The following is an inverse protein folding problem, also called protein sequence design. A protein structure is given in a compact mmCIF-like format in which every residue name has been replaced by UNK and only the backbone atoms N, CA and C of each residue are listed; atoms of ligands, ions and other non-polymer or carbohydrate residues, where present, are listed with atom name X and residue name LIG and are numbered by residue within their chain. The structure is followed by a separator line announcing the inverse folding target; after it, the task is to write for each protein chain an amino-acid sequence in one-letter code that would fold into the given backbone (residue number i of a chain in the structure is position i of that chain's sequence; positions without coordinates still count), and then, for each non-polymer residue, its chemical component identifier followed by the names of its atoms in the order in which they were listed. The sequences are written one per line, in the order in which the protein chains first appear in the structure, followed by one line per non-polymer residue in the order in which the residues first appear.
data_IF_831526353488
#
_entry.id   IF_831526353488
#
_cell.length_a   1.000
_cell.length_b   1.000
_cell.length_c   1.000
_cell.angle_alpha   90.00
_cell.angle_beta   90.00
_cell.angle_gamma   90.00
#
_symmetry.space_group_name_H-M   'P 1'
#
loop_
_entity.id
_entity.type
_entity.pdbx_description
1 polymer ?
#
# COMPACT_ATOMS: atom_id res chain seq x y z
N UNK A 1 8.72 -1.31 38.04
CA UNK A 1 7.26 -1.40 37.42
C UNK A 1 7.61 -1.00 36.27
N UNK A 2 8.12 -1.92 35.58
CA UNK A 2 7.99 -2.12 33.90
C UNK A 2 7.11 -2.20 33.22
N UNK A 3 6.17 -1.16 33.74
CA UNK A 3 4.46 -0.71 32.92
C UNK A 3 4.65 -0.12 31.61
N UNK A 4 3.44 -0.20 30.75
CA UNK A 4 3.51 0.71 29.18
C UNK A 4 3.52 2.45 29.63
N UNK A 5 2.68 2.45 31.03
CA UNK A 5 2.55 4.45 30.88
C UNK A 5 4.09 4.41 32.19
N UNK A 6 4.69 3.73 32.47
CA UNK A 6 5.92 4.01 33.66
C UNK A 6 6.96 4.69 32.19
N UNK A 7 7.14 3.78 30.96
CA UNK A 7 7.64 4.03 30.21
C UNK A 7 7.61 4.99 29.38
N UNK A 8 6.37 5.47 29.17
CA UNK A 8 5.76 6.57 27.94
C UNK A 8 6.44 7.69 29.00
N UNK A 9 6.48 7.96 30.61
CA UNK A 9 6.45 8.62 31.37
C UNK A 9 8.24 9.08 31.38
N UNK A 10 8.76 7.92 31.39
CA UNK A 10 10.34 8.39 31.51
C UNK A 10 11.18 8.63 30.62
N UNK A 11 10.30 8.25 29.22
CA UNK A 11 10.84 8.51 27.92
C UNK A 11 10.42 10.06 27.52
N UNK A 12 9.29 10.26 27.96
CA UNK A 12 8.67 11.73 27.71
C UNK A 12 9.79 12.72 26.96
N UNK A 13 10.48 13.13 27.74
CA UNK A 13 11.76 14.33 27.59
C UNK A 13 12.88 14.17 26.59
N UNK A 14 12.99 12.90 26.34
CA UNK A 14 13.53 12.20 25.32
C UNK A 14 12.50 12.49 23.75
N UNK A 15 11.89 11.89 23.61
CA UNK A 15 10.48 12.32 22.60
C UNK A 15 10.51 13.62 22.72
N UNK A 16 10.18 14.33 23.03
CA UNK A 16 9.39 15.73 23.08
C UNK A 16 10.80 16.03 22.14
N UNK A 17 12.47 16.47 23.00
CA UNK A 17 13.54 16.88 21.83
C UNK A 17 13.26 16.27 20.77
N UNK A 18 13.31 14.84 20.20
CA UNK A 18 13.30 14.14 19.08
C UNK A 18 12.47 14.92 18.69
N UNK A 19 10.93 15.12 18.60
CA UNK A 19 9.83 15.58 17.59
C UNK A 19 10.66 17.32 17.31
N UNK A 20 11.11 17.84 18.19
CA UNK A 20 11.65 18.59 18.10
C UNK A 20 13.02 18.92 16.71
N UNK A 21 13.28 18.03 16.51
CA UNK A 21 14.54 17.98 15.45
C UNK A 21 15.67 18.04 16.54
N UNK A 22 16.13 18.19 17.33
CA UNK A 22 17.19 18.52 18.22
C UNK A 22 18.18 17.04 18.21
N UNK A 23 18.51 16.23 17.71
CA UNK A 23 19.31 15.31 17.37
C UNK A 23 20.48 15.36 18.05
N UNK A 24 20.82 16.51 18.22
CA UNK A 24 22.39 16.41 19.30
C UNK A 24 22.18 16.14 20.91
N UNK A 25 21.32 16.93 21.34
CA UNK A 25 20.32 17.00 22.71
C UNK A 25 20.17 15.41 22.88
N UNK A 26 19.03 14.91 22.47
CA UNK A 26 18.48 13.53 22.08
C UNK A 26 19.71 12.49 22.21
N UNK A 27 20.93 12.80 21.55
CA UNK A 27 22.38 11.68 21.87
C UNK A 27 22.57 11.93 23.24
N UNK A 28 22.76 13.41 23.43
CA UNK A 28 23.45 14.04 24.96
C UNK A 28 22.75 13.28 26.11
N UNK A 29 21.69 12.92 25.95
CA UNK A 29 20.38 12.50 27.16
C UNK A 29 20.70 11.20 27.30
N UNK A 30 21.00 10.47 25.97
CA UNK A 30 20.77 9.27 26.11
C UNK A 30 22.02 8.70 26.91
N UNK A 31 23.20 9.35 26.22
CA UNK A 31 24.58 8.68 27.22
C UNK A 31 24.73 9.46 28.86
N UNK A 32 24.16 10.63 28.69
CA UNK A 32 24.07 10.59 30.47
C UNK A 32 23.03 9.58 31.07
N UNK A 33 22.00 9.24 30.67
CA UNK A 33 20.84 8.64 31.30
C UNK A 33 20.72 6.94 30.97
N UNK A 34 22.40 6.55 30.60
CA UNK A 34 22.53 5.11 29.83
C UNK A 34 22.40 4.02 30.59
N UNK A 35 23.58 3.84 31.84
CA UNK A 35 23.02 3.16 33.08
C UNK A 35 21.62 2.55 33.85
N UNK A 36 20.95 3.74 33.79
CA UNK A 36 19.46 4.02 34.37
C UNK A 36 18.62 3.13 33.17
N UNK A 37 18.70 3.76 32.15
CA UNK A 37 17.66 3.62 31.18
C UNK A 37 18.02 1.51 30.58
N UNK A 38 19.26 1.11 30.34
CA UNK A 38 19.75 -0.17 29.85
C UNK A 38 18.76 -1.18 29.86
N UNK A 39 18.02 -1.51 31.24
CA UNK A 39 17.31 -2.42 31.21
C UNK A 39 15.46 -2.08 30.84
N UNK A 40 15.44 -0.83 30.94
CA UNK A 40 13.82 -0.07 30.54
C UNK A 40 13.40 -0.52 28.71
N UNK A 41 12.28 -1.55 29.00
CA UNK A 41 11.53 -1.94 27.32
C UNK A 41 12.11 -0.87 26.60
N UNK A 42 11.66 0.33 26.57
CA UNK A 42 11.59 1.25 25.42
C UNK A 42 13.08 1.91 24.94
N UNK A 43 14.01 1.75 25.82
CA UNK A 43 15.13 1.96 25.71
C UNK A 43 15.94 1.94 23.96
N UNK A 44 15.68 0.23 23.51
CA UNK A 44 16.24 0.04 22.53
C UNK A 44 15.45 0.75 21.50
N UNK A 45 14.49 0.75 21.44
CA UNK A 45 13.88 2.52 20.67
C UNK A 45 14.49 3.28 20.23
N UNK A 46 14.85 4.12 20.97
CA UNK A 46 15.14 5.37 21.49
C UNK A 46 17.34 5.97 20.84
N UNK A 47 17.46 3.93 21.10
CA UNK A 47 18.80 3.99 20.50
C UNK A 47 18.54 4.04 18.76
N UNK A 48 17.86 3.06 18.58
CA UNK A 48 17.56 3.14 17.09
C UNK A 48 17.14 4.34 16.51
N UNK A 49 16.39 4.69 16.85
CA UNK A 49 15.88 6.14 16.66
C UNK A 49 17.14 6.98 16.14
N UNK A 50 17.61 7.15 17.70
CA UNK A 50 18.36 8.64 17.80
C UNK A 50 20.15 8.16 17.29
N UNK A 51 19.92 7.29 17.29
CA UNK A 51 22.19 6.42 17.01
C UNK A 51 22.39 5.76 15.86
N UNK A 52 20.99 4.54 15.55
CA UNK A 52 21.34 3.83 14.46
C UNK A 52 19.57 4.20 13.80
N UNK A 53 19.62 4.89 13.10
CA UNK A 53 17.98 4.74 12.79
C UNK A 53 18.10 3.88 11.06
N UNK A 54 19.83 3.95 10.63
CA UNK A 54 19.44 2.86 9.41
C UNK A 54 19.55 1.43 9.87
N UNK A 55 20.24 0.86 10.45
CA UNK A 55 20.94 -0.60 11.23
C UNK A 55 20.20 -1.24 11.72
N UNK A 56 19.33 -2.51 11.10
CA UNK A 56 18.41 -3.04 11.22
C UNK A 56 18.42 -4.05 12.76
N UNK A 57 19.41 -4.49 13.08
CA UNK A 57 19.58 -4.81 14.20
C UNK A 57 19.10 -4.50 15.52
N UNK A 58 19.26 -2.93 15.46
CA UNK A 58 18.75 -2.15 16.61
C UNK A 58 17.33 -1.84 16.22
N UNK A 59 16.69 -1.63 15.68
CA UNK A 59 15.45 -1.92 15.29
C UNK A 59 14.97 -3.38 15.57
N UNK A 60 15.41 -4.46 15.12
CA UNK A 60 14.86 -5.67 15.84
C UNK A 60 15.02 -6.05 17.12
N UNK A 61 16.14 -5.13 17.75
CA UNK A 61 16.02 -5.21 19.13
C UNK A 61 14.97 -4.47 19.83
N UNK A 62 14.71 -3.58 19.54
CA UNK A 62 13.64 -2.28 19.81
C UNK A 62 12.22 -3.61 19.74
N UNK A 63 11.92 -4.11 18.70
CA UNK A 63 10.77 -4.82 18.44
C UNK A 63 10.61 -5.92 19.43
N UNK A 64 12.00 -7.21 19.93
CA UNK A 64 12.40 -7.78 20.75
C UNK A 64 11.38 -7.13 22.20
N UNK A 65 12.47 -5.84 22.49
CA UNK A 65 11.72 -5.60 24.15
C UNK A 65 10.83 -5.04 24.19
N UNK A 66 10.25 -4.75 22.87
CA UNK A 66 8.90 -3.94 23.30
C UNK A 66 7.86 -5.13 22.89
N UNK A 67 7.96 -6.84 22.75
CA UNK A 67 7.06 -7.99 22.67
C UNK A 67 6.73 -8.03 23.93
N UNK A 68 7.06 -7.41 24.86
CA UNK A 68 6.20 -7.87 26.73
C UNK A 68 5.37 -6.77 26.58
N UNK A 69 5.02 -5.78 25.59
CA UNK A 69 3.78 -5.17 25.71
C UNK A 69 2.81 -5.84 24.33
N UNK A 70 2.04 -6.43 24.62
CA UNK A 70 1.33 -7.09 23.72
C UNK A 70 0.86 -6.78 22.19
N UNK A 71 0.01 -5.21 22.31
CA UNK A 71 -0.12 -4.79 21.84
C UNK A 71 -0.28 -2.90 21.94
N UNK A 72 0.89 -2.33 21.42
CA UNK A 72 2.04 -0.88 21.67
C UNK A 72 2.02 -0.56 20.12
N UNK A 73 1.73 0.74 20.17
CA UNK A 73 1.86 1.42 19.17
C UNK A 73 3.40 2.02 18.49
N UNK A 74 4.20 1.75 19.43
CA UNK A 74 6.05 1.83 19.82
C UNK A 74 5.87 0.80 19.02
N UNK A 75 5.99 -0.55 19.63
CA UNK A 75 6.22 -1.81 18.69
C UNK A 75 5.96 -1.69 17.06
N UNK A 76 4.87 -1.34 16.79
CA UNK A 76 4.54 -1.26 15.13
C UNK A 76 5.13 0.00 14.71
N UNK A 77 5.58 0.87 15.49
CA UNK A 77 6.65 1.95 14.54
C UNK A 77 7.84 1.24 14.48
N UNK A 78 8.43 0.40 15.50
CA UNK A 78 9.32 -0.17 15.32
C UNK A 78 9.65 -1.38 13.95
N UNK A 79 8.39 -2.16 14.21
CA UNK A 79 8.24 -2.72 13.19
C UNK A 79 8.26 -2.23 11.53
N UNK A 80 7.49 -0.92 11.17
CA UNK A 80 7.81 0.10 10.25
C UNK A 80 9.10 0.40 9.68
N UNK A 81 9.67 0.82 10.90
CA UNK A 81 11.09 0.58 10.65
C UNK A 81 11.91 -0.57 10.36
N UNK A 82 11.98 -1.55 11.14
CA UNK A 82 12.56 -2.51 10.47
C UNK A 82 12.06 -2.89 8.91
N UNK A 83 10.79 -3.35 8.63
CA UNK A 83 10.29 -3.36 7.40
C UNK A 83 11.04 -2.28 6.31
N UNK A 84 11.02 -1.32 6.18
CA UNK A 84 11.38 -0.57 5.78
C UNK A 84 12.86 -0.70 5.30
N UNK A 85 13.80 -0.80 6.19
CA UNK A 85 15.26 -1.35 5.93
C UNK A 85 15.43 -3.11 5.48
N UNK A 86 14.49 -3.68 5.77
CA UNK A 86 14.53 -5.29 5.57
C UNK A 86 14.10 -4.89 4.01
N UNK A 87 13.17 -4.22 3.09
CA UNK A 87 12.71 -3.82 1.60
C UNK A 87 13.90 -3.39 1.24
N UNK A 88 14.76 -2.57 2.01
CA UNK A 88 16.18 -1.88 1.21
C UNK A 88 17.06 -3.16 0.58
N UNK A 89 17.40 -3.87 2.07
CA UNK A 89 18.40 -5.12 2.41
C UNK A 89 18.10 -5.96 1.11
N UNK A 90 16.55 -5.84 0.47
CA UNK A 90 15.90 -7.16 -0.45
C UNK A 90 15.57 -8.71 0.46
N UNK A 91 15.78 -8.49 2.13
CA UNK A 91 15.44 -9.59 2.55
C UNK A 91 14.16 -9.85 3.02
N UNK A 92 13.06 -10.38 1.99
CA UNK A 92 11.73 -10.72 1.97
C UNK A 92 11.52 -11.70 3.02
N UNK A 93 12.44 -12.53 3.51
CA UNK A 93 11.87 -13.66 4.65
C UNK A 93 11.71 -12.71 5.44
N UNK A 94 12.44 -11.51 6.18
CA UNK A 94 12.14 -10.73 7.23
C UNK A 94 10.99 -9.55 6.94
N UNK A 95 10.85 -9.01 5.90
CA UNK A 95 9.76 -8.25 5.42
C UNK A 95 8.39 -9.15 5.86
N UNK A 96 8.40 -9.90 4.94
CA UNK A 96 6.93 -11.44 5.59
C UNK A 96 6.90 -11.31 7.04
N UNK A 97 7.52 -11.78 7.69
CA UNK A 97 7.33 -12.12 9.15
C UNK A 97 7.30 -10.97 10.01
N UNK A 98 7.83 -10.07 9.64
CA UNK A 98 7.54 -8.28 10.11
C UNK A 98 6.35 -7.66 9.56
N UNK A 99 5.47 -7.80 8.37
CA UNK A 99 4.54 -8.02 8.00
C UNK A 99 3.27 -8.35 8.96
N UNK A 100 3.20 -9.95 8.84
CA UNK A 100 2.13 -10.65 9.61
C UNK A 100 2.43 -10.35 11.09
N UNK A 101 3.76 -10.43 11.66
CA UNK A 101 3.36 -9.40 13.28
C UNK A 101 2.88 -7.96 13.30
N UNK A 102 3.18 -7.18 12.55
CA UNK A 102 2.60 -5.98 12.54
C UNK A 102 0.82 -6.05 12.06
N UNK A 103 0.78 -6.52 11.24
CA UNK A 103 -0.81 -6.90 10.80
C UNK A 103 -1.60 -7.30 12.02
N UNK A 104 -1.24 -8.38 13.19
CA UNK A 104 -1.93 -8.97 14.49
C UNK A 104 -1.70 -7.81 15.23
N UNK A 105 -0.53 -7.04 15.48
CA UNK A 105 -0.12 -6.08 16.48
C UNK A 105 -1.75 -4.74 16.38
N UNK A 106 -1.57 -4.46 14.65
CA UNK A 106 -2.60 -3.54 14.36
C UNK A 106 -3.95 -4.01 15.16
N UNK A 107 -4.34 -4.83 14.47
CA UNK A 107 -5.35 -5.97 14.81
C UNK A 107 -6.09 -5.44 16.20
N UNK A 108 -5.00 -6.08 16.89
CA UNK A 108 -5.09 -5.88 18.62
C UNK A 108 -5.72 -4.78 19.51
N UNK A 109 -4.74 -3.78 18.82
CA UNK A 109 -5.02 -2.31 19.44
C UNK A 109 -6.20 -1.62 18.82
N UNK A 110 -6.72 -2.42 18.27
CA UNK A 110 -8.04 -1.88 17.10
C UNK A 110 -7.99 -0.81 16.44
N UNK A 111 -6.43 -0.72 15.92
CA UNK A 111 -6.35 0.05 15.09
C UNK A 111 -6.67 0.07 13.19
N UNK A 112 -8.07 -0.36 12.64
CA UNK A 112 -8.18 -1.00 11.88
C UNK A 112 -7.93 -0.80 10.22
N UNK A 113 -7.87 1.22 10.56
CA UNK A 113 -6.98 1.23 9.53
C UNK A 113 -5.19 0.64 8.61
N UNK A 114 -4.94 0.58 10.09
CA UNK A 114 -3.14 -0.38 10.01
C UNK A 114 -3.58 -1.28 9.65
N UNK A 115 -4.17 -1.97 10.48
CA UNK A 115 -4.14 -3.52 10.03
C UNK A 115 -4.74 -3.80 8.97
N UNK A 116 -5.71 -2.91 8.24
CA UNK A 116 -5.55 -3.03 6.81
C UNK A 116 -4.77 -2.95 5.60
N UNK A 117 -4.04 -2.03 6.35
CA UNK A 117 -2.67 -1.48 5.21
C UNK A 117 -1.43 -2.33 5.55
N UNK A 118 -1.39 -3.17 6.52
CA UNK A 118 -0.78 -4.54 6.53
C UNK A 118 -0.80 -5.60 6.07
N UNK A 119 -2.30 -6.05 6.39
CA UNK A 119 -2.62 -6.94 5.77
C UNK A 119 -2.21 -6.50 4.03
N UNK A 120 -2.78 -5.90 3.83
CA UNK A 120 -2.48 -5.23 1.96
C UNK A 120 -0.93 -5.97 1.60
N UNK A 121 -0.30 -5.24 2.43
CA UNK A 121 1.21 -5.07 2.14
C UNK A 121 1.88 -6.34 2.59
N UNK A 122 1.33 -7.20 3.18
CA UNK A 122 1.53 -8.58 3.26
C UNK A 122 1.29 -9.46 2.01
N UNK A 123 0.17 -9.52 1.44
CA UNK A 123 -0.21 -9.71 0.61
C UNK A 123 0.36 -9.27 -0.49
N UNK A 124 0.75 -8.43 -0.89
CA UNK A 124 1.80 -7.79 -1.69
C UNK A 124 2.89 -8.46 -1.62
N UNK A 125 3.68 -8.89 -0.27
CA UNK A 125 4.78 -9.30 -0.71
C UNK A 125 4.89 -10.98 -0.78
N UNK A 126 3.47 -11.99 -0.43
CA UNK A 126 3.05 -13.09 -0.58
C UNK A 126 2.88 -12.68 -2.85
N UNK A 127 2.76 -12.46 -3.29
CA UNK A 127 2.36 -12.29 -4.21
C UNK A 127 4.18 -12.20 -5.25
N UNK A 128 4.61 -11.19 -4.77
CA UNK A 128 6.18 -11.40 -5.40
C UNK A 128 6.83 -12.36 -4.87
N UNK A 129 6.35 -13.37 -3.77
CA UNK A 129 7.34 -14.24 -3.88
C UNK A 129 6.54 -15.76 -4.39
N UNK A 130 5.92 -15.13 -5.49
CA UNK A 130 4.85 -16.50 -6.19
C UNK A 130 3.95 -16.93 -5.24
N UNK A 131 3.22 -16.80 -4.66
CA UNK A 131 2.13 -17.02 -3.55
C UNK A 131 0.93 -16.40 -4.38
N UNK A 132 0.94 -16.66 -5.41
CA UNK A 132 0.05 -15.44 -6.53
C UNK A 132 -1.55 -15.95 -5.72
N UNK A 133 -2.24 -17.26 -5.52
CA UNK A 133 -3.36 -17.44 -4.81
C UNK A 133 -3.79 -17.15 -3.51
N UNK A 134 -2.77 -17.33 -2.73
CA UNK A 134 -3.20 -16.33 -1.24
C UNK A 134 -3.04 -14.85 -1.43
N UNK A 135 -1.96 -14.46 -2.39
CA UNK A 135 -2.11 -12.80 -2.16
C UNK A 135 -3.49 -12.27 -2.72
N UNK A 136 -4.13 -12.91 -3.92
CA UNK A 136 -5.56 -12.73 -4.23
C UNK A 136 -6.53 -12.94 -3.59
N UNK A 137 -6.71 -13.90 -2.57
CA UNK A 137 -7.51 -13.99 -1.59
C UNK A 137 -7.24 -12.74 -0.27
N UNK A 138 -6.09 -12.40 -0.27
CA UNK A 138 -6.29 -11.21 0.83
C UNK A 138 -6.43 -10.29 0.08
N UNK A 139 -5.95 -9.63 -1.18
CA UNK A 139 -6.46 -8.30 -1.40
C UNK A 139 -7.62 -8.91 -2.12
N UNK A 140 -8.77 -9.39 -1.94
CA UNK A 140 -9.98 -9.41 -1.90
C UNK A 140 -11.07 -8.73 -0.50
N UNK A 141 -10.45 -9.36 0.59
CA UNK A 141 -10.95 -9.60 1.51
C UNK A 141 -10.48 -8.21 2.07
N UNK A 142 -9.44 -7.62 1.96
CA UNK A 142 -8.70 -5.81 2.33
C UNK A 142 -9.68 -4.93 1.28
N UNK A 143 -10.25 -4.95 -0.22
CA UNK A 143 -10.70 -4.55 -0.67
C UNK A 143 -11.96 -4.60 -0.67
N UNK A 144 -12.62 -5.56 -0.26
CA UNK A 144 -14.40 -5.50 0.37
C UNK A 144 -14.17 -4.97 1.56
N UNK A 145 -13.17 -4.87 2.78
CA UNK A 145 -13.39 -4.45 3.78
C UNK A 145 -13.15 -2.65 3.78
N UNK A 146 -12.30 -2.22 2.84
CA UNK A 146 -11.56 -1.07 2.71
C UNK A 146 -12.30 -0.40 2.16
N UNK A 147 -13.49 -1.27 1.28
CA UNK A 147 -14.65 -0.37 0.71
C UNK A 147 -16.11 0.08 1.65
N UNK A 148 -16.41 -0.64 2.86
CA UNK A 148 -16.96 -1.20 3.70
C UNK A 148 -16.59 0.27 4.74
N UNK A 149 -15.52 0.02 4.90
CA UNK A 149 -14.91 1.11 5.85
C UNK A 149 -14.31 2.54 5.27
N UNK A 150 -14.66 2.34 3.78
CA UNK A 150 -14.39 3.90 3.47
C UNK A 150 -13.20 4.62 3.18
N UNK A 151 -12.01 3.71 3.26
CA UNK A 151 -10.88 3.70 2.90
C UNK A 151 -10.64 3.46 1.48
N UNK A 152 -10.64 4.76 1.17
CA UNK A 152 -10.56 4.75 -0.28
C UNK A 152 -9.57 5.08 -1.57
N UNK A 153 -8.24 5.58 -0.52
CA UNK A 153 -7.02 5.32 -1.10
C UNK A 153 -6.63 3.70 -1.24
N UNK A 154 -6.50 2.74 -0.13
CA UNK A 154 -6.53 2.11 -0.24
C UNK A 154 -7.25 0.77 -1.21
N UNK A 155 -8.40 1.25 -1.48
CA UNK A 155 -9.09 0.20 -2.24
C UNK A 155 -8.36 0.31 -3.58
N UNK A 156 -8.13 2.14 -3.85
CA UNK A 156 -7.57 2.63 -5.45
C UNK A 156 -6.20 1.76 -5.51
N UNK A 157 -5.16 2.16 -4.78
CA UNK A 157 -4.17 1.07 -4.99
C UNK A 157 -4.61 -0.63 -4.94
N UNK A 158 -5.02 -1.14 -4.22
CA UNK A 158 -5.26 -2.52 -4.04
C UNK A 158 -6.12 -3.18 -4.97
N UNK A 159 -7.11 -2.38 -5.69
CA UNK A 159 -7.92 -2.96 -6.60
C UNK A 159 -6.97 -2.59 -8.10
N UNK A 160 -5.87 -1.63 -8.09
CA UNK A 160 -5.12 -1.23 -9.31
C UNK A 160 -3.86 -3.03 -9.21
N UNK A 161 -3.76 -3.21 -8.17
CA UNK A 161 -3.16 -4.30 -8.28
C UNK A 161 -3.56 -5.82 -8.87
N UNK A 162 -4.47 -6.21 -7.89
CA UNK A 162 -5.31 -7.12 -8.08
C UNK A 162 -6.11 -6.97 -9.57
N UNK A 163 -6.21 -6.10 -10.20
CA UNK A 163 -7.07 -5.60 -11.65
C UNK A 163 -5.56 -6.49 -12.12
N UNK A 164 -4.44 -5.83 -12.04
CA UNK A 164 -3.44 -6.42 -13.12
C UNK A 164 -2.67 -8.43 -12.82
N UNK A 165 -2.86 -8.65 -11.44
CA UNK A 165 -2.66 -9.70 -11.70
C UNK A 165 -4.35 -10.64 -11.80
N UNK A 166 -5.27 -10.26 -11.87
CA UNK A 166 -6.14 -11.16 -12.76
C UNK A 166 -6.55 -10.93 -13.79
N UNK A 167 -6.06 -9.84 -14.80
CA UNK A 167 -5.75 -9.72 -16.43
C UNK A 167 -4.20 -10.85 -16.66
N UNK A 168 -3.52 -10.76 -15.40
CA UNK A 168 -2.50 -11.92 -16.20
C UNK A 168 -2.97 -13.58 -15.73
N UNK A 169 -3.72 -13.53 -14.84
CA UNK A 169 -4.25 -14.95 -14.74
C UNK A 169 -5.41 -15.30 -15.74
N UNK A 170 -5.50 -14.27 -16.65
CA UNK A 170 -6.81 -13.98 -18.22
C UNK A 170 -8.01 -14.09 -17.50
N UNK A 171 -8.40 -14.09 -15.72
CA UNK A 171 -10.29 -13.96 -15.06
C UNK A 171 -9.83 -12.64 -15.83
N UNK A 172 -10.71 -12.43 -16.81
CA UNK A 172 -11.31 -10.86 -17.36
C UNK A 172 -12.79 -10.63 -17.09
N UNK A 173 -13.32 -11.53 -16.41
CA UNK A 173 -14.76 -11.39 -15.74
C UNK A 173 -14.12 -10.74 -14.44
N UNK A 174 -13.55 -11.30 -13.53
CA UNK A 174 -13.14 -10.44 -12.21
C UNK A 174 -13.03 -9.42 -12.20
N UNK A 175 -11.56 -8.95 -13.57
CA UNK A 175 -10.91 -8.07 -13.90
C UNK A 175 -11.61 -6.93 -14.15
N UNK A 176 -12.88 -6.74 -15.33
CA UNK A 176 -14.38 -6.00 -15.48
C UNK A 176 -14.78 -6.10 -14.14
N UNK A 177 -15.00 -6.74 -13.17
CA UNK A 177 -16.02 -6.08 -12.35
C UNK A 177 -15.42 -5.10 -11.12
N UNK A 178 -13.79 -5.95 -10.72
CA UNK A 178 -13.28 -5.30 -9.92
C UNK A 178 -13.14 -3.79 -10.83
N UNK A 179 -12.59 -3.52 -11.44
CA UNK A 179 -12.51 -1.78 -12.50
C UNK A 179 -13.85 -1.20 -12.01
N UNK A 180 -14.97 -1.62 -11.75
CA UNK A 180 -16.09 -0.43 -11.27
C UNK A 180 -15.93 -0.20 -10.22
N UNK A 181 -15.45 -1.26 -9.11
CA UNK A 181 -14.98 -0.79 -7.61
C UNK A 181 -14.06 0.42 -7.85
N UNK A 182 -12.98 0.04 -8.39
CA UNK A 182 -11.59 0.95 -8.52
C UNK A 182 -12.03 1.91 -9.15
N UNK A 183 -13.34 2.25 -10.38
CA UNK A 183 -13.30 3.47 -10.75
C UNK A 183 -14.07 4.37 -9.80
N UNK A 184 -15.02 4.03 -9.14
CA UNK A 184 -15.77 4.55 -7.97
C UNK A 184 -14.80 4.98 -7.03
N UNK A 185 -14.15 4.28 -6.81
CA UNK A 185 -13.06 4.80 -5.64
C UNK A 185 -12.40 6.02 -5.43
N UNK A 186 -11.71 5.34 -6.83
CA UNK A 186 -10.87 6.87 -7.56
C UNK A 186 -11.65 8.52 -8.06
N UNK A 187 -12.87 8.03 -8.43
CA UNK A 187 -14.07 9.44 -8.94
C UNK A 187 -14.15 9.64 -7.33
N UNK A 188 -14.53 9.24 -6.12
CA UNK A 188 -14.41 9.30 -4.65
C UNK A 188 -13.43 10.21 -4.11
N UNK A 189 -12.01 9.64 -4.82
CA UNK A 189 -10.69 10.48 -4.37
C UNK A 189 -10.66 11.68 -5.72
N UNK A 190 -11.11 12.08 -6.46
CA UNK A 190 -10.78 13.19 -7.18
C UNK A 190 -9.42 12.42 -7.86
N UNK A 191 -8.88 11.11 -7.96
CA UNK A 191 -7.89 10.36 -8.67
C UNK A 191 -7.86 9.99 -10.54
N UNK A 192 -8.06 11.03 -10.62
CA UNK A 192 -8.46 10.87 -12.44
C UNK A 192 -7.07 10.24 -12.87
N UNK A 193 -6.50 9.49 -12.81
CA UNK A 193 -5.15 8.64 -12.95
C UNK A 193 -5.68 7.03 -12.42
N UNK A 194 -6.42 7.09 -11.42
CA UNK A 194 -6.84 5.93 -11.39
C UNK A 194 -8.35 5.58 -12.10
N UNK A 195 -9.08 6.72 -12.64
CA UNK A 195 -10.20 6.55 -12.98
C UNK A 195 -9.79 5.88 -14.40
N UNK A 196 -8.52 6.46 -15.24
CA UNK A 196 -8.21 5.95 -16.28
C UNK A 196 -7.72 4.50 -16.14
N UNK A 197 -7.42 4.17 -15.45
CA UNK A 197 -6.43 3.04 -14.99
C UNK A 197 -7.49 2.13 -14.55
N UNK A 198 -8.84 2.21 -14.15
CA UNK A 198 -9.93 1.53 -13.92
C UNK A 198 -10.61 1.10 -15.62
N UNK A 199 -10.83 2.28 -16.23
CA UNK A 199 -11.24 2.27 -17.18
C UNK A 199 -10.77 1.46 -19.00
N UNK A 200 -8.70 1.23 -18.49
CA UNK A 200 -8.23 0.66 -19.11
C UNK A 200 -8.17 -0.56 -18.76
N UNK A 201 -8.31 -0.87 -17.35
CA UNK A 201 -8.72 -2.72 -17.13
C UNK A 201 -9.78 -3.02 -17.56
N UNK A 202 -10.97 -2.50 -17.46
CA UNK A 202 -12.44 -2.70 -18.63
C UNK A 202 -12.29 -3.19 -19.61
N UNK A 203 -11.61 -2.22 -20.16
CA UNK A 203 -11.88 -2.27 -21.84
C UNK A 203 -10.84 -2.79 -22.13
N UNK A 204 -9.39 -3.86 -21.61
CA UNK A 204 -8.49 -4.91 -22.06
C UNK A 204 -9.35 -6.25 -21.63
N UNK A 205 -10.05 -6.28 -20.51
CA UNK A 205 -10.59 -7.35 -20.35
C UNK A 205 -11.97 -7.80 -21.40
N UNK A 206 -12.47 -6.11 -21.70
CA UNK A 206 -13.73 -6.54 -22.41
C UNK A 206 -13.24 -7.13 -23.79
N UNK A 207 -11.81 -6.08 -24.67
CA UNK A 207 -11.29 -6.41 -25.69
C UNK A 207 -10.58 -7.90 -25.73
N UNK A 208 -10.75 -8.48 -24.66
CA UNK A 208 -10.11 -10.35 -24.92
C UNK A 208 -11.27 -11.07 -24.64
N UNK A 209 -12.63 -10.19 -24.66
CA UNK A 209 -13.94 -11.51 -24.47
C UNK A 209 -14.64 -10.90 -25.80
N UNK A 210 -14.04 -10.72 -26.82
CA UNK A 210 -14.30 -10.18 -28.29
C UNK A 210 -15.39 -8.80 -28.58
N UNK A 211 -15.97 -8.21 -27.37
CA UNK A 211 -16.52 -6.88 -27.15
C UNK A 211 -15.19 -5.84 -27.38
N UNK A 212 -15.01 -5.57 -28.67
CA UNK A 212 -13.82 -4.99 -29.30
C UNK A 212 -14.56 -3.37 -29.24
N UNK A 213 -15.76 -3.38 -29.58
CA UNK A 213 -16.50 -2.05 -30.10
C UNK A 213 -16.78 -1.72 -28.64
N UNK A 214 -17.18 -2.64 -27.35
CA UNK A 214 -17.68 -1.72 -26.22
C UNK A 214 -16.07 -1.16 -25.50
N UNK A 215 -15.61 -1.82 -25.83
CA UNK A 215 -14.26 -1.68 -25.23
C UNK A 215 -13.59 -0.26 -26.18
N UNK A 216 -13.36 0.05 -27.33
CA UNK A 216 -13.17 1.13 -27.75
C UNK A 216 -13.84 2.12 -27.34
N UNK A 217 -15.61 1.98 -27.71
CA UNK A 217 -16.58 3.39 -27.41
C UNK A 217 -16.02 3.81 -25.64
N UNK A 218 -16.36 2.68 -25.09
CA UNK A 218 -15.28 3.09 -23.60
C UNK A 218 -14.21 4.31 -23.34
N UNK A 219 -13.11 3.72 -24.32
CA UNK A 219 -11.96 4.57 -24.01
C UNK A 219 -12.14 6.04 -25.17
N UNK A 220 -13.13 5.86 -26.00
CA UNK A 220 -13.08 7.24 -26.86
C UNK A 220 -14.25 8.31 -25.71
N UNK A 221 -15.46 7.52 -25.03
CA UNK A 221 -16.33 8.80 -24.58
C UNK A 221 -15.22 9.14 -23.44
N UNK A 222 -14.67 8.18 -22.25
CA UNK A 222 -13.64 8.56 -21.42
C UNK A 222 -12.43 9.75 -21.43
N UNK A 223 -12.23 9.57 -22.89
CA UNK A 223 -11.00 10.09 -23.53
C UNK A 223 -11.48 11.75 -23.80
N UNK A 224 -13.09 12.23 -24.43
CA UNK A 224 -13.82 13.05 -24.32
C UNK A 224 -13.94 14.00 -23.17
N UNK A 225 -14.60 12.95 -22.22
CA UNK A 225 -14.62 13.38 -20.59
C UNK A 225 -13.74 13.95 -20.52
N UNK A 226 -11.99 13.47 -20.57
CA UNK A 226 -10.82 13.78 -19.88
C UNK A 226 -10.33 14.93 -20.51
N UNK A 227 -10.54 15.32 -21.53
CA UNK A 227 -10.19 16.08 -22.53
C UNK A 227 -10.84 17.72 -22.30
N UNK A 228 -12.40 17.30 -22.29
CA UNK A 228 -13.02 18.53 -21.67
C UNK A 228 -13.21 19.29 -20.28
N UNK A 229 -12.57 18.41 -19.19
CA UNK A 229 -12.56 18.76 -18.24
C UNK A 229 -10.95 18.75 -17.85
N UNK A 230 -9.93 19.03 -18.64
CA UNK A 230 -8.73 19.71 -18.82
C UNK A 230 -7.46 18.20 -17.96
N UNK A 231 -7.88 16.70 -17.85
CA UNK A 231 -7.38 15.43 -17.12
C UNK A 231 -6.03 15.42 -17.70
N UNK A 232 -5.66 16.41 -18.20
CA UNK A 232 -4.02 15.85 -19.30
C UNK A 232 -3.25 14.90 -18.94
N UNK A 233 -2.70 14.16 -17.59
CA UNK A 233 -2.45 13.06 -17.85
C UNK A 233 -3.05 11.56 -18.06
N UNK A 234 -4.28 11.75 -17.14
CA UNK A 234 -5.41 10.79 -17.68
C UNK A 234 -5.86 10.54 -18.98
N UNK A 235 -5.75 11.72 -19.62
CA UNK A 235 -6.12 11.90 -20.96
C UNK A 235 -4.95 10.63 -22.13
N UNK A 236 -3.54 11.02 -21.83
CA UNK A 236 -2.48 10.17 -22.14
C UNK A 236 -2.53 8.48 -22.12
N UNK A 237 -2.62 8.11 -20.75
CA UNK A 237 -3.21 7.03 -20.31
C UNK A 237 -3.82 6.03 -21.62
N UNK A 238 -5.21 6.79 -21.93
CA UNK A 238 -6.45 6.82 -22.77
C UNK A 238 -6.06 7.02 -24.26
N UNK A 239 -5.17 7.96 -24.53
CA UNK A 239 -4.77 7.66 -25.53
C UNK A 239 -3.47 6.93 -26.43
N UNK A 240 -2.58 5.94 -25.29
CA UNK A 240 -1.77 5.26 -25.26
C UNK A 240 -2.46 3.87 -25.66
N UNK A 241 -3.76 3.51 -24.65
CA UNK A 241 -4.34 2.61 -24.91
C UNK A 241 -4.90 2.03 -26.03
N UNK A 242 -5.72 3.44 -26.73
CA UNK A 242 -6.38 3.33 -28.11
C UNK A 242 -5.44 3.23 -29.15
N UNK A 243 -3.95 3.58 -29.09
CA UNK A 243 -3.35 3.29 -30.17
C UNK A 243 -2.12 2.17 -29.90
N UNK A 244 -2.55 0.91 -28.70
CA UNK A 244 -1.82 0.14 -28.70
C UNK A 244 -3.48 -0.79 -29.32
N UNK A 245 -4.76 -0.57 -28.99
CA UNK A 245 -5.66 -1.44 -30.05
C UNK A 245 -5.63 -1.06 -31.14
N UNK A 246 -5.20 0.20 -31.96
CA UNK A 246 -5.53 0.12 -33.18
C UNK A 246 -4.04 -0.50 -33.91
N UNK A 247 -3.22 -0.92 -33.14
CA UNK A 247 -1.73 -1.29 -33.83
C UNK A 247 -1.99 -2.74 -33.22
N UNK A 248 -2.80 -3.33 -32.99
CA UNK A 248 -3.09 -4.63 -32.88
C UNK A 248 -4.45 -5.26 -33.84
N UNK A 249 -5.19 -4.35 -34.03
CA UNK A 249 -6.14 -4.49 -34.75
C UNK A 249 -6.08 -4.20 -36.42
N UNK A 250 -5.60 -3.40 -36.16
CA UNK A 250 -5.03 -2.86 -37.67
C UNK A 250 -6.00 -1.48 -37.62
N UNK A 251 -5.15 -0.44 -38.94
CA UNK A 251 -5.93 0.70 -39.24
C UNK A 251 -7.48 0.53 -39.48
N UNK A 252 -7.77 -0.05 -40.57
CA UNK A 252 -9.19 -0.06 -41.29
C UNK A 252 -10.00 -0.67 -40.39
N UNK A 253 -10.06 -1.81 -40.05
CA UNK A 253 -10.79 -2.34 -38.52
C UNK A 253 -11.13 -1.45 -37.37
N UNK A 254 -9.80 -0.42 -36.67
CA UNK A 254 -10.15 0.11 -35.53
C UNK A 254 -10.80 1.80 -36.08
N UNK A 255 -10.84 2.19 -37.45
CA UNK A 255 -11.33 3.64 -37.91
C UNK A 255 -13.06 3.33 -38.02
N UNK A 256 -12.98 1.81 -38.65
CA UNK A 256 -14.50 1.05 -38.73
C UNK A 256 -14.80 1.47 -37.36
N UNK A 257 -14.19 0.44 -36.52
CA UNK A 257 -15.01 0.28 -35.14
C UNK A 257 -15.62 2.18 -34.33
N UNK A 258 -14.36 3.02 -34.59
CA UNK A 258 -14.53 4.39 -34.42
C UNK A 258 -16.13 5.08 -34.71
N UNK A 259 -16.26 4.72 -35.99
CA UNK A 259 -16.91 5.86 -36.75
C UNK A 259 -18.42 5.02 -36.02
N UNK A 260 -18.56 3.78 -35.42
CA UNK A 260 -19.79 3.68 -35.02
C UNK A 260 -20.04 3.66 -33.49
N UNK A 261 -19.14 5.28 -33.06
CA UNK A 261 -18.95 5.83 -31.50
C UNK A 261 -19.51 7.20 -31.52
#
# INVERSE_FOLDING_TARGET
MDTLEHNRMVFAPLKKIITNGNMKEARDLIKQNQDDWKGMSFFPLFQAIVLHDTELVYWERAVESLSKFSACGERLFALDRAISICRQGGDDIRVRTFLQLAESIARDIGDSKRHLQYLAMYANQLYLDGYTSRSTELLEEVILKAVTDEYWLLVVSQATILSGILLQQQDWVGASNLSVILEEAAVKRKNWIGVACAVMTRASAWFAQDKEEASIRLLLETGRLFHERGFVSALHLIKARLAELRAFLGEDRFNELCEQV
#
